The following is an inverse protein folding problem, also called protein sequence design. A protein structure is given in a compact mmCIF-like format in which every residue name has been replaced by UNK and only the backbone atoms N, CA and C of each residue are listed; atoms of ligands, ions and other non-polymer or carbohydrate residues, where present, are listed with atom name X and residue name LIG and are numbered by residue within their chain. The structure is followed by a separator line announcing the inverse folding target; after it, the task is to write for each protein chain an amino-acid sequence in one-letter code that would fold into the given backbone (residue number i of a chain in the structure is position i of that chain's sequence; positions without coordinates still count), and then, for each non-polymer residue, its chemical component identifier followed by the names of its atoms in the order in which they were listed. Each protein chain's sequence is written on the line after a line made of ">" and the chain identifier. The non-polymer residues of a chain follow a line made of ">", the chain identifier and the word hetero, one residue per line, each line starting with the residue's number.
data_IF_020138055641
#
_entry.id   IF_020138055641
#
_cell.length_a   1.000
_cell.length_b   1.000
_cell.length_c   1.000
_cell.angle_alpha   90.00
_cell.angle_beta   90.00
_cell.angle_gamma   90.00
#
_symmetry.space_group_name_H-M   'P 1'
#
loop_
_entity.id
_entity.type
_entity.pdbx_description
1 polymer ?
#
# COMPACT_ATOMS: atom_id res chain seq x y z
N UNK A 1 -23.11 10.81 9.40
CA UNK A 1 -22.23 9.84 9.76
C UNK A 1 -20.89 11.19 9.42
N UNK A 2 -20.38 12.20 10.18
CA UNK A 2 -20.00 13.41 9.93
C UNK A 2 -18.32 12.93 9.81
N UNK A 3 -17.85 12.32 8.88
CA UNK A 3 -16.22 12.07 8.50
C UNK A 3 -15.74 12.92 8.28
N UNK A 4 -14.46 13.47 9.28
CA UNK A 4 -13.49 14.97 9.13
C UNK A 4 -12.65 14.21 8.16
N UNK A 5 -12.20 12.97 7.35
CA UNK A 5 -11.45 12.67 6.57
C UNK A 5 -11.97 13.10 5.17
N UNK A 6 -10.84 13.71 4.45
CA UNK A 6 -11.51 14.10 3.04
C UNK A 6 -11.65 12.82 2.23
N UNK A 7 -10.82 11.75 2.13
CA UNK A 7 -10.95 10.87 1.20
C UNK A 7 -10.95 9.83 2.41
N UNK A 8 -11.76 8.62 2.25
CA UNK A 8 -11.45 7.57 3.18
C UNK A 8 -11.10 5.90 2.30
N UNK A 9 -10.54 5.29 2.37
CA UNK A 9 -10.60 3.76 2.17
C UNK A 9 -11.83 2.48 2.65
N UNK A 10 -12.74 2.55 1.71
CA UNK A 10 -14.08 1.76 2.31
C UNK A 10 -13.36 -0.09 1.70
N UNK A 11 -13.28 -0.80 2.86
CA UNK A 11 -13.09 -2.42 2.79
C UNK A 11 -14.13 -2.84 2.27
N UNK A 12 -14.88 -2.51 1.09
CA UNK A 12 -16.31 -3.72 0.35
C UNK A 12 -15.45 -4.44 -0.39
N UNK A 13 -16.45 -5.28 -1.24
CA UNK A 13 -16.19 -6.18 -1.94
C UNK A 13 -16.91 -5.77 -3.41
N UNK A 14 -16.79 -4.71 -4.16
CA UNK A 14 -14.92 -4.57 -4.62
C UNK A 14 -14.59 -3.29 -3.84
N UNK A 15 -13.70 -3.38 -3.13
CA UNK A 15 -13.10 -1.60 -2.49
C UNK A 15 -13.23 -0.62 -3.09
N UNK A 16 -13.25 0.53 -2.46
CA UNK A 16 -13.54 1.94 -3.01
C UNK A 16 -13.38 2.84 -2.63
N UNK A 17 -13.08 3.97 -2.60
CA UNK A 17 -13.09 5.32 -1.72
C UNK A 17 -14.45 5.87 -1.51
N UNK A 18 -14.46 6.39 -0.15
CA UNK A 18 -15.14 7.32 0.01
C UNK A 18 -15.07 8.55 -0.05
N UNK A 19 -15.83 9.57 0.02
CA UNK A 19 -15.49 11.13 -0.23
C UNK A 19 -15.91 11.34 1.00
N UNK A 20 -16.09 11.92 2.00
CA UNK A 20 -16.44 12.45 3.18
C UNK A 20 -16.81 14.28 2.97
N UNK A 21 -17.79 15.24 3.87
CA UNK A 21 -17.26 16.34 3.37
C UNK A 21 -15.96 17.13 3.34
N UNK A 22 -15.03 17.07 4.01
CA UNK A 22 -13.93 17.55 3.71
C UNK A 22 -13.28 17.21 2.21
N UNK A 23 -13.31 16.01 1.74
CA UNK A 23 -13.45 16.02 0.08
C UNK A 23 -13.98 17.27 -1.10
N UNK A 24 -15.04 17.64 -0.40
CA UNK A 24 -16.64 18.51 -1.00
C UNK A 24 -15.25 19.81 -0.99
N UNK A 25 -14.96 20.11 0.31
CA UNK A 25 -14.19 20.98 0.73
C UNK A 25 -12.74 21.11 0.02
N UNK A 26 -11.95 20.06 -0.25
CA UNK A 26 -11.09 19.96 -0.88
C UNK A 26 -11.04 20.34 -2.52
N UNK A 27 -12.38 19.68 -3.40
CA UNK A 27 -12.48 20.52 -4.61
C UNK A 27 -11.78 21.91 -4.76
N UNK A 28 -12.03 22.90 -3.79
CA UNK A 28 -11.51 24.02 -3.79
C UNK A 28 -10.10 23.97 -3.94
N UNK A 29 -9.51 23.34 -3.47
CA UNK A 29 -8.01 23.25 -2.91
C UNK A 29 -7.32 22.26 -3.98
N UNK A 30 -7.69 22.28 -5.14
CA UNK A 30 -7.12 21.63 -6.34
C UNK A 30 -5.99 20.30 -6.19
N UNK A 31 -5.05 21.41 -5.72
CA UNK A 31 -3.40 20.50 -5.87
C UNK A 31 -3.31 19.59 -4.41
N UNK A 32 -4.07 19.55 -3.73
CA UNK A 32 -4.39 18.83 -2.19
C UNK A 32 -5.12 17.59 -2.61
N UNK A 33 -5.70 18.31 -2.90
CA UNK A 33 -6.69 17.03 -3.65
C UNK A 33 -6.45 16.11 -4.53
N UNK A 34 -5.79 16.78 -5.37
CA UNK A 34 -5.33 15.67 -6.70
C UNK A 34 -3.36 14.90 -6.12
N UNK A 35 -2.99 15.18 -4.93
CA UNK A 35 -2.41 14.20 -4.04
C UNK A 35 -2.76 13.30 -3.63
N UNK A 36 -4.10 13.71 -2.82
CA UNK A 36 -5.10 12.29 -1.72
C UNK A 36 -5.03 11.71 -2.86
N UNK A 37 -5.54 12.25 -3.54
CA UNK A 37 -6.77 11.27 -4.44
C UNK A 37 -5.99 9.78 -5.19
N UNK A 38 -4.65 10.74 -6.23
CA UNK A 38 -3.66 9.82 -6.85
C UNK A 38 -3.03 9.13 -5.87
N UNK A 39 -2.60 9.04 -4.36
CA UNK A 39 -2.21 8.64 -3.55
C UNK A 39 -2.76 6.95 -3.39
N UNK A 40 -4.82 7.50 -3.05
CA UNK A 40 -5.76 6.51 -2.69
C UNK A 40 -5.95 5.65 -3.90
N UNK A 41 -6.15 6.11 -4.96
CA UNK A 41 -6.06 5.06 -6.50
C UNK A 41 -4.94 4.52 -6.67
N UNK A 42 -3.85 4.91 -6.00
CA UNK A 42 -2.42 3.29 -6.72
C UNK A 42 -2.83 2.37 -5.63
N UNK A 43 -3.38 2.44 -4.36
CA UNK A 43 -3.38 1.53 -3.70
C UNK A 43 -4.33 0.33 -4.39
N UNK A 44 -5.43 1.04 -5.45
CA UNK A 44 -6.19 -0.17 -5.91
C UNK A 44 -5.20 -1.15 -7.11
N UNK A 45 -3.86 -0.76 -7.20
CA UNK A 45 -2.80 -1.63 -8.31
C UNK A 45 -2.98 -3.10 -7.47
N UNK A 46 -3.16 -3.91 -8.52
CA UNK A 46 -3.36 -5.76 -7.96
C UNK A 46 -1.84 -6.03 -6.98
N UNK A 47 -2.25 -6.28 -5.64
CA UNK A 47 -1.14 -6.57 -4.59
C UNK A 47 -0.72 -5.33 -3.81
N UNK A 48 -1.15 -4.01 -4.03
CA UNK A 48 -1.24 -3.12 -3.09
C UNK A 48 -2.22 -2.46 -1.92
N UNK A 49 -3.04 -3.04 -2.48
CA UNK A 49 -4.84 -3.16 -1.75
C UNK A 49 -4.29 -3.70 -0.01
N UNK A 50 -3.66 -4.93 0.18
CA UNK A 50 -3.24 -5.72 1.16
C UNK A 50 -2.25 -4.51 2.35
N UNK A 51 -2.08 -3.38 1.91
CA UNK A 51 -1.12 -2.55 2.34
C UNK A 51 -2.12 -1.67 3.29
N UNK A 52 -3.28 -1.97 3.11
CA UNK A 52 -4.24 -1.23 4.03
C UNK A 52 -5.33 -2.10 4.30
N UNK A 53 -4.67 -3.30 4.92
CA UNK A 53 -6.00 -4.57 5.33
C UNK A 53 -4.93 -5.09 6.23
N UNK A 54 -3.05 -4.84 6.15
CA UNK A 54 -2.50 -5.54 7.17
C UNK A 54 -1.84 -3.73 7.90
N UNK A 55 -1.63 -3.95 9.13
CA UNK A 55 -1.10 -2.79 9.79
C UNK A 55 0.72 -2.37 9.64
N UNK A 56 1.11 -4.22 9.82
CA UNK A 56 2.22 -3.70 9.94
C UNK A 56 3.35 -5.24 9.32
N UNK A 57 4.25 -4.84 8.46
CA UNK A 57 5.35 -5.99 8.37
C UNK A 57 5.16 -7.26 8.87
N UNK A 58 5.26 -7.26 10.21
CA UNK A 58 5.00 -8.02 11.07
C UNK A 58 3.92 -9.18 11.08
N UNK A 59 2.68 -8.35 10.67
CA UNK A 59 1.20 -9.26 10.53
C UNK A 59 1.52 -9.42 9.19
N UNK A 60 1.79 -8.94 7.91
CA UNK A 60 2.16 -9.01 6.72
C UNK A 60 3.27 -10.94 6.80
N UNK A 61 4.10 -10.60 7.52
CA UNK A 61 5.11 -11.86 7.59
C UNK A 61 4.16 -12.82 8.28
N UNK A 62 3.08 -12.77 9.29
CA UNK A 62 2.35 -13.44 9.59
C UNK A 62 1.29 -14.31 8.87
N UNK A 63 0.98 -13.70 8.18
CA UNK A 63 0.06 -13.76 6.91
C UNK A 63 0.54 -14.91 5.72
N UNK A 64 1.96 -14.79 5.39
CA UNK A 64 2.48 -14.80 4.36
C UNK A 64 2.99 -16.59 5.37
N UNK A 65 3.42 -16.26 6.32
CA UNK A 65 4.00 -17.69 7.09
C UNK A 65 2.83 -18.57 7.21
N UNK A 66 1.33 -18.26 7.78
CA UNK A 66 0.19 -18.75 7.95
C UNK A 66 -0.05 -19.61 6.26
N UNK A 67 0.50 -18.87 5.36
CA UNK A 67 -0.26 -19.20 4.21
C UNK A 67 1.05 -20.50 3.52
N UNK A 68 1.79 -20.43 3.99
CA UNK A 68 2.68 -21.04 3.59
C UNK A 68 2.80 -22.63 4.52
N UNK A 69 2.25 -22.56 5.56
CA UNK A 69 2.20 -23.43 6.71
C UNK A 69 1.07 -24.49 6.09
N UNK A 70 -0.07 -23.61 5.43
CA UNK A 70 -0.82 -24.93 4.70
C UNK A 70 -0.76 -25.55 3.97
N UNK A 71 0.53 -25.53 3.33
CA UNK A 71 1.25 -26.48 2.04
C UNK A 71 2.63 -26.63 2.68
N UNK A 72 3.54 -26.48 3.47
CA UNK A 72 4.53 -26.59 3.87
C UNK A 72 4.24 -26.73 5.89
N UNK A 73 3.94 -27.96 6.46
CA UNK A 73 3.33 -27.55 7.77
C UNK A 73 4.66 -27.44 8.81
N UNK A 74 5.80 -27.73 8.18
CA UNK A 74 7.24 -28.20 8.76
C UNK A 74 8.13 -26.62 8.56
N UNK A 75 7.09 -25.66 7.78
CA UNK A 75 7.86 -24.11 7.64
C UNK A 75 7.81 -23.55 8.92
N UNK A 76 9.30 -23.11 9.48
CA UNK A 76 10.18 -22.38 10.05
C UNK A 76 9.48 -20.78 10.22
N UNK A 77 8.73 -20.43 11.53
CA UNK A 77 7.65 -19.36 11.87
C UNK A 77 8.47 -19.21 12.99
N UNK A 78 8.79 -18.23 13.36
CA UNK A 78 9.57 -17.10 14.37
C UNK A 78 8.23 -16.87 15.74
N UNK A 79 8.89 -17.47 17.18
CA UNK A 79 7.84 -17.40 18.03
C UNK A 79 7.24 -16.26 18.22
N UNK A 80 7.41 -14.87 18.20
CA UNK A 80 7.01 -13.63 17.74
C UNK A 80 5.52 -13.62 16.88
N UNK A 81 5.34 -14.45 15.94
CA UNK A 81 4.23 -14.12 15.05
C UNK A 81 3.69 -15.39 14.78
N UNK A 82 3.92 -17.08 15.63
CA UNK A 82 3.39 -18.08 15.72
C UNK A 82 2.33 -18.17 15.69
N UNK A 83 1.44 -17.88 16.72
CA UNK A 83 -0.01 -17.26 17.15
C UNK A 83 -0.74 -16.93 15.90
N UNK A 84 -0.26 -15.36 15.04
CA UNK A 84 -1.11 -14.51 14.74
C UNK A 84 -0.38 -15.51 12.95
N UNK A 85 0.44 -16.30 12.72
CA UNK A 85 0.41 -17.08 11.59
C UNK A 85 -0.58 -18.24 11.69
N UNK A 86 -0.88 -18.79 12.76
CA UNK A 86 -1.70 -20.06 12.78
C UNK A 86 -3.05 -19.60 12.78
N UNK A 87 -3.73 -18.40 13.36
CA UNK A 87 -4.69 -17.71 12.59
C UNK A 87 -4.96 -17.35 11.76
N UNK A 88 -3.77 -16.78 11.02
CA UNK A 88 -3.93 -16.37 9.47
C UNK A 88 -4.65 -17.64 8.65
N UNK A 89 -3.68 -19.14 9.08
CA UNK A 89 -4.05 -20.44 8.19
C UNK A 89 -5.36 -20.45 8.09
N UNK A 90 -6.25 -20.68 9.58
CA UNK A 90 -7.41 -21.05 9.85
C UNK A 90 -8.30 -20.10 9.31
N UNK A 91 -7.71 -18.82 9.08
CA UNK A 91 -8.68 -17.66 8.06
C UNK A 91 -8.68 -18.38 6.63
N UNK A 92 -7.49 -18.49 6.58
CA UNK A 92 -7.16 -18.57 4.94
C UNK A 92 -8.10 -20.19 4.44
N UNK A 93 -8.08 -20.86 5.15
CA UNK A 93 -8.67 -22.58 4.93
C UNK A 93 -10.42 -22.39 5.08
N UNK A 94 -10.94 -21.49 5.91
CA UNK A 94 -11.90 -21.33 5.94
C UNK A 94 -12.81 -20.33 4.76
N UNK A 95 -11.98 -19.43 4.52
CA UNK A 95 -12.64 -18.38 3.58
C UNK A 95 -12.52 -18.61 2.00
N UNK A 96 -11.11 -19.08 1.94
CA UNK A 96 -10.96 -19.55 0.32
C UNK A 96 -11.87 -20.86 0.03
N UNK A 97 -12.34 -20.67 -1.57
CA UNK A 97 -12.84 -21.86 -2.20
C UNK A 97 -11.65 -22.95 -2.49
N UNK A 98 -11.99 -23.84 -2.95
CA UNK A 98 -11.00 -24.97 -3.11
C UNK A 98 -9.97 -24.64 -4.43
N UNK A 99 -10.32 -23.99 -5.76
CA UNK A 99 -9.86 -23.58 -6.76
C UNK A 99 -8.59 -22.00 -6.17
N UNK A 100 -8.93 -21.29 -5.26
CA UNK A 100 -8.37 -20.75 -4.58
C UNK A 100 -6.87 -21.02 -3.82
N UNK A 101 -7.17 -22.38 -2.76
CA UNK A 101 -6.28 -22.83 -2.74
C UNK A 101 -5.24 -23.68 -3.26
N UNK A 102 -5.81 -24.17 -4.63
CA UNK A 102 -5.24 -24.80 -5.43
C UNK A 102 -4.07 -23.67 -6.46
N UNK A 103 -4.48 -22.81 -6.52
CA UNK A 103 -3.57 -21.58 -6.84
C UNK A 103 -2.24 -21.05 -6.07
N UNK A 104 -3.30 -21.02 -5.01
CA UNK A 104 -1.84 -20.24 -3.51
C UNK A 104 -1.21 -21.74 -3.58
N UNK A 105 -1.69 -22.86 -3.25
CA UNK A 105 -0.56 -23.82 -2.97
C UNK A 105 0.54 -24.07 -4.39
N UNK A 106 0.23 -23.28 -5.77
CA UNK A 106 1.05 -23.62 -6.92
C UNK A 106 2.41 -22.38 -6.69
N UNK A 107 1.75 -20.99 -6.09
CA UNK A 107 2.43 -20.31 -6.44
C UNK A 107 3.35 -19.95 -4.62
N UNK A 108 2.93 -20.76 -3.63
CA UNK A 108 3.58 -21.33 -2.40
C UNK A 108 4.85 -22.03 -2.47
N UNK A 109 4.63 -23.19 -3.51
CA UNK A 109 5.36 -24.13 -4.28
C UNK A 109 6.83 -23.21 -5.10
N UNK A 110 6.41 -22.76 -5.91
CA UNK A 110 7.22 -21.73 -6.81
C UNK A 110 7.94 -20.56 -6.04
N UNK A 111 7.36 -20.04 -4.79
CA UNK A 111 8.23 -18.79 -3.85
C UNK A 111 9.57 -19.79 -3.00
N UNK A 112 8.55 -21.11 -2.60
CA UNK A 112 10.09 -22.54 -1.55
C UNK A 112 10.98 -22.47 -2.98
N UNK A 113 10.63 -22.81 -3.92
CA UNK A 113 11.54 -23.35 -4.86
C UNK A 113 12.64 -22.46 -5.14
N UNK A 114 12.57 -21.22 -5.39
CA UNK A 114 13.39 -19.93 -5.90
C UNK A 114 14.22 -19.52 -5.09
N UNK A 115 13.88 -19.77 -3.47
CA UNK A 115 14.59 -19.57 -2.17
C UNK A 115 14.69 -18.74 -1.75
N UNK A 116 13.99 -17.65 -2.17
CA UNK A 116 13.92 -16.54 -2.47
C UNK A 116 13.54 -15.59 -0.88
N UNK A 117 14.62 -14.82 -0.56
CA UNK A 117 14.27 -14.37 0.31
C UNK A 117 13.67 -12.58 0.67
N UNK A 118 11.83 -12.93 0.85
CA UNK A 118 11.25 -12.00 0.69
C UNK A 118 11.58 -11.00 1.98
N UNK A 119 11.68 -9.70 1.34
CA UNK A 119 11.64 -8.64 2.58
C UNK A 119 10.75 -7.29 2.13
N UNK A 120 9.36 -7.99 3.21
CA UNK A 120 8.38 -7.89 3.35
C UNK A 120 8.11 -5.90 4.07
N UNK A 121 9.25 -5.66 4.58
CA UNK A 121 9.67 -4.50 5.02
C UNK A 121 9.92 -3.53 3.92
N UNK A 122 10.69 -3.70 2.88
CA UNK A 122 11.37 -2.77 1.86
C UNK A 122 10.07 -2.85 0.96
N UNK A 123 9.06 -4.02 0.60
CA UNK A 123 7.85 -4.06 -0.50
C UNK A 123 6.88 -3.58 0.06
N UNK A 124 6.86 -3.60 1.46
CA UNK A 124 5.27 -2.23 1.75
C UNK A 124 6.12 -0.48 1.87
N UNK A 125 7.36 -0.77 1.58
CA UNK A 125 7.84 0.42 2.06
C UNK A 125 8.26 1.56 0.19
N UNK A 126 7.74 0.11 -0.43
CA UNK A 126 8.18 0.28 -1.96
C UNK A 126 6.70 0.90 -1.94
N UNK A 127 5.71 0.06 -1.71
CA UNK A 127 4.52 0.56 -1.77
C UNK A 127 3.95 2.08 -1.36
N UNK A 128 3.90 2.56 -0.23
CA UNK A 128 4.28 3.81 0.40
C UNK A 128 4.93 4.79 0.12
N UNK A 129 6.02 4.49 -0.58
CA UNK A 129 6.78 5.28 -1.68
C UNK A 129 6.16 5.68 -2.98
N UNK A 130 5.67 4.50 -3.36
CA UNK A 130 5.43 4.83 -5.08
C UNK A 130 3.61 5.40 -4.58
N UNK A 131 3.18 5.80 -4.01
CA UNK A 131 1.94 5.98 -3.57
C UNK A 131 2.48 7.39 -3.91
N UNK A 132 3.21 8.07 -3.02
CA UNK A 132 3.73 9.53 -3.00
C UNK A 132 3.94 10.02 -4.00
N UNK A 133 4.80 9.19 -4.38
CA UNK A 133 4.82 9.52 -6.35
C UNK A 133 3.99 9.69 -7.24
N UNK A 134 2.81 8.63 -7.06
CA UNK A 134 2.01 9.42 -7.81
C UNK A 134 0.85 10.56 -7.25
N UNK A 135 0.95 10.40 -6.04
CA UNK A 135 0.42 11.79 -5.38
C UNK A 135 1.03 13.14 -5.85
N UNK A 136 2.24 13.38 -5.95
CA UNK A 136 2.89 14.28 -6.50
C UNK A 136 2.96 14.50 -8.09
N UNK A 137 2.90 13.26 -8.57
CA UNK A 137 2.93 13.29 -10.54
C UNK A 137 1.39 14.29 -10.55
N UNK A 138 0.67 14.31 -10.03
CA UNK A 138 -0.81 15.01 -9.93
C UNK A 138 -0.68 16.23 -9.43
N UNK A 139 -0.17 16.05 -8.44
CA UNK A 139 0.03 17.56 -7.77
C UNK A 139 0.62 18.50 -8.21
N UNK A 140 1.36 18.51 -8.88
CA UNK A 140 3.13 19.22 -9.26
C UNK A 140 3.18 19.92 -8.28
N UNK A 141 3.19 20.26 -7.31
CA UNK A 141 3.49 21.51 -6.12
C UNK A 141 4.36 20.44 -5.01
N UNK A 142 5.54 20.97 -5.03
CA UNK A 142 6.16 20.32 -3.95
C UNK A 142 6.05 20.65 -2.83
N UNK A 143 5.82 22.06 -2.14
CA UNK A 143 5.40 22.65 -1.64
C UNK A 143 3.52 22.13 -0.32
N UNK A 144 2.93 21.91 -1.18
CA UNK A 144 2.06 21.51 -0.97
C UNK A 144 1.94 19.94 -1.11
N UNK A 145 2.36 18.82 -1.34
CA UNK A 145 3.13 17.57 -1.51
C UNK A 145 3.66 17.53 -0.22
N UNK A 146 4.76 18.26 0.28
CA UNK A 146 5.32 18.01 1.31
C UNK A 146 4.72 18.46 2.62
N UNK A 147 3.51 19.22 2.63
CA UNK A 147 2.70 19.61 4.14
C UNK A 147 1.61 18.41 3.80
N UNK A 148 1.11 18.25 2.72
CA UNK A 148 0.35 16.97 2.98
C UNK A 148 0.93 15.67 3.80
N UNK A 149 2.11 15.81 2.98
CA UNK A 149 2.85 14.33 4.54
C UNK A 149 3.16 14.63 5.61
N UNK A 150 3.58 16.07 5.99
CA UNK A 150 4.12 16.65 7.09
C UNK A 150 2.56 16.87 8.05
N UNK A 151 1.29 16.79 7.33
CA UNK A 151 0.00 16.70 8.00
C UNK A 151 -0.62 15.39 8.22
N UNK A 152 -0.21 14.20 7.56
CA UNK A 152 -0.89 13.36 7.33
C UNK A 152 -0.35 12.57 9.01
N UNK A 153 -1.63 12.33 9.50
CA UNK A 153 -1.41 11.41 10.77
C UNK A 153 -0.05 10.45 10.86
N UNK A 154 0.71 10.32 12.19
CA UNK A 154 1.26 9.11 12.07
C UNK A 154 0.63 7.92 12.20
N UNK A 155 0.38 7.14 10.64
CA UNK A 155 -0.58 5.89 10.82
C UNK A 155 0.95 5.32 10.62
N UNK A 156 0.16 3.36 10.46
CA UNK A 156 1.40 2.71 10.74
C UNK A 156 2.29 2.22 9.30
N UNK A 157 2.78 3.71 8.71
CA UNK A 157 3.89 3.59 7.46
C UNK A 157 4.91 3.10 8.09
N UNK A 158 5.36 1.99 6.85
CA UNK A 158 6.68 1.56 7.13
C UNK A 158 8.10 2.53 7.08
N UNK A 159 7.83 3.67 6.37
CA UNK A 159 8.48 5.03 6.14
C UNK A 159 8.54 6.21 7.08
N UNK A 160 8.94 6.45 7.23
CA UNK A 160 9.00 8.04 8.40
C UNK A 160 8.42 8.69 7.59
N UNK A 161 8.19 9.89 7.89
CA UNK A 161 7.33 11.24 6.78
C UNK A 161 9.05 12.10 6.71
N UNK A 162 9.95 12.13 7.16
CA UNK A 162 11.17 12.48 6.78
C UNK A 162 11.89 11.48 5.69
N UNK A 163 11.68 10.17 6.33
CA UNK A 163 12.24 9.39 4.59
C UNK A 163 11.27 9.87 3.59
N UNK A 164 9.91 9.57 3.79
CA UNK A 164 8.71 10.17 2.93
C UNK A 164 9.20 11.32 1.68
N UNK A 165 9.20 12.51 3.05
CA UNK A 165 9.84 13.63 2.37
C UNK A 165 11.33 13.63 1.39
N UNK A 166 12.06 13.36 1.70
CA UNK A 166 13.36 13.22 0.86
C UNK A 166 13.20 12.47 -0.18
N UNK A 167 12.70 11.18 -0.33
CA UNK A 167 12.04 10.68 -1.47
C UNK A 167 11.29 11.03 -2.06
N UNK A 168 10.72 11.80 -2.25
CA UNK A 168 9.53 12.96 -2.88
C UNK A 168 10.68 14.02 -3.31
N UNK A 169 11.32 14.38 -2.63
CA UNK A 169 12.49 15.59 -3.03
C UNK A 169 13.25 15.34 -4.36
N UNK A 170 13.72 13.97 -4.17
CA UNK A 170 14.37 13.45 -5.03
C UNK A 170 13.66 12.74 -6.33
N UNK A 171 12.41 12.89 -5.86
CA UNK A 171 11.89 11.87 -7.16
C UNK A 171 11.19 13.57 -8.18
N UNK A 172 11.36 14.50 -7.30
CA UNK A 172 10.61 15.92 -8.31
C UNK A 172 11.81 16.29 -8.80
N UNK A 173 13.19 15.91 -8.84
CA UNK A 173 13.86 16.77 -9.91
C UNK A 173 14.45 15.63 -10.44
N UNK A 174 14.12 14.60 -10.62
CA UNK A 174 14.65 13.45 -11.59
C UNK A 174 13.85 13.37 -12.65
N UNK A 175 14.77 13.05 -13.65
CA UNK A 175 14.18 12.65 -15.51
C UNK A 175 12.95 11.59 -15.34
N UNK A 176 12.92 10.85 -14.63
CA UNK A 176 11.83 9.74 -14.55
C UNK A 176 10.63 10.59 -13.83
N UNK A 177 10.49 11.66 -13.53
CA UNK A 177 9.39 12.39 -13.09
C UNK A 177 8.58 13.36 -14.24
N UNK A 178 9.79 14.00 -15.14
CA UNK A 178 9.75 14.71 -15.97
C UNK A 178 8.72 13.53 -17.56
N UNK A 179 9.78 12.40 -17.40
CA UNK A 179 9.30 11.18 -18.07
C UNK A 179 7.93 11.33 -17.79
N UNK A 180 7.52 10.61 -16.81
CA UNK A 180 5.58 10.05 -16.28
C UNK A 180 5.29 11.25 -16.96
N UNK A 181 4.90 12.91 -16.24
CA UNK A 181 4.50 13.57 -16.47
C UNK A 181 3.70 13.91 -18.36
N UNK A 182 5.02 13.86 -18.94
CA UNK A 182 5.26 13.87 -20.35
C UNK A 182 4.45 12.65 -20.98
N UNK A 183 4.29 11.41 -20.46
CA UNK A 183 3.11 10.56 -20.23
C UNK A 183 1.99 10.33 -20.34
N UNK A 184 1.68 11.39 -19.88
CA UNK A 184 0.31 11.62 -18.81
C UNK A 184 -0.10 12.72 -20.10
N UNK A 185 0.82 13.37 -20.54
CA UNK A 185 0.12 14.50 -21.02
C UNK A 185 -0.10 15.96 -19.90
N UNK A 186 0.58 15.63 -18.94
CA UNK A 186 1.18 16.58 -17.86
C UNK A 186 2.29 17.72 -18.05
N UNK A 187 2.25 17.99 -18.73
CA UNK A 187 3.48 18.72 -19.54
C UNK A 187 3.31 20.27 -18.78
N UNK A 188 4.52 20.75 -18.05
CA UNK A 188 4.33 22.39 -18.30
C UNK A 188 4.50 23.04 -19.29
N UNK A 189 3.75 24.25 -19.69
CA UNK A 189 3.45 24.93 -20.51
C UNK A 189 4.73 25.28 -20.59
#
# INVERSE_FOLDING_TARGET
>A
SNDPRSLSLLHATPPCISLGQGALELRGRSRTFSFESARALTYFRPGFYVRHLVSSHKELRAWLSGAIRLFAPRFPVSKDIAEASQGASIAIERKFTQERRQALGQIVSELLQQGAALDLRRWMRGIDLTADRAGFLLCDDLPTALQVLRQAEEGDEVATRAERSKALVRFAVSPEYLRLRAQLGLRRG
#
